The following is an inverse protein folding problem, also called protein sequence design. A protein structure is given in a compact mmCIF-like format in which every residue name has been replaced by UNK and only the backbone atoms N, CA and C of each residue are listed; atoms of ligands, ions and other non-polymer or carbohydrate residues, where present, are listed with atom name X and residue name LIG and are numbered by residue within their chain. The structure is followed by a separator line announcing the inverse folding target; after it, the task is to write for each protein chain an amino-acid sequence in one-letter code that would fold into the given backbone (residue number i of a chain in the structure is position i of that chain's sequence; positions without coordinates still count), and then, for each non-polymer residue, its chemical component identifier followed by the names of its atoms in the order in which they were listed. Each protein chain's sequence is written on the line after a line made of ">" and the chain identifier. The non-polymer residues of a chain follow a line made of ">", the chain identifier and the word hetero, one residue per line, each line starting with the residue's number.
data_IF_028388358547
#
_entry.id   IF_028388358547
#
_cell.length_a   1.000
_cell.length_b   1.000
_cell.length_c   1.000
_cell.angle_alpha   90.00
_cell.angle_beta   90.00
_cell.angle_gamma   90.00
#
_symmetry.space_group_name_H-M   'P 1'
#
loop_
_entity.id
_entity.type
_entity.pdbx_description
1 polymer ?
#
# COMPACT_ATOMS: atom_id res chain seq x y z
N UNK A 1 3.17 -1.40 2.58
CA UNK A 1 1.67 -0.12 2.68
C UNK A 1 2.29 0.63 3.56
N UNK A 2 2.59 2.70 3.16
CA UNK A 2 2.78 3.30 4.41
C UNK A 2 1.05 3.61 4.14
N UNK A 3 1.10 4.01 5.28
CA UNK A 3 -0.86 5.05 5.61
C UNK A 3 -0.42 4.54 7.52
N UNK A 4 -1.98 5.00 7.69
CA UNK A 4 -1.91 4.60 8.74
C UNK A 4 -2.86 3.19 8.77
N UNK A 5 -2.66 2.45 9.96
CA UNK A 5 -3.62 1.17 9.98
C UNK A 5 -3.54 1.63 11.77
N UNK A 6 -5.34 1.53 12.31
CA UNK A 6 -5.93 1.17 13.30
C UNK A 6 -6.68 0.24 13.73
N UNK A 7 -6.89 -0.56 15.01
CA UNK A 7 -7.63 -1.42 15.27
C UNK A 7 -8.25 -0.68 17.02
N UNK A 8 -9.86 -1.60 16.68
CA UNK A 8 -10.28 -1.56 17.65
C UNK A 8 -11.14 -2.61 18.25
N UNK A 9 -10.59 -2.97 19.44
CA UNK A 9 -11.06 -4.82 19.53
C UNK A 9 -11.95 -4.43 21.24
N UNK A 10 -13.06 -4.57 21.44
CA UNK A 10 -14.20 -4.29 22.63
C UNK A 10 -14.30 -5.64 22.86
N UNK A 11 -14.12 -5.48 24.81
CA UNK A 11 -14.68 -7.01 25.72
C UNK A 11 -16.01 -6.61 26.15
N UNK A 12 -16.96 -6.48 25.80
CA UNK A 12 -18.15 -6.06 26.39
C UNK A 12 -18.63 -6.77 28.27
N UNK A 13 -18.00 -8.25 28.29
CA UNK A 13 -18.21 -9.33 29.52
C UNK A 13 -16.74 -8.94 30.35
N UNK A 14 -16.07 -7.94 30.28
CA UNK A 14 -14.83 -7.60 30.92
C UNK A 14 -14.93 -6.00 30.81
N UNK A 15 -16.16 -5.18 30.33
CA UNK A 15 -16.42 -4.09 30.13
C UNK A 15 -14.66 -3.56 30.01
N UNK A 16 -14.16 -3.54 29.00
CA UNK A 16 -13.07 -3.12 28.76
C UNK A 16 -12.88 -3.19 26.81
N UNK A 17 -11.72 -2.48 26.57
CA UNK A 17 -11.74 -2.45 25.29
C UNK A 17 -9.82 -1.87 24.77
N UNK A 18 -9.44 -1.81 23.81
CA UNK A 18 -8.48 -1.66 23.53
C UNK A 18 -8.13 -0.69 21.97
N UNK A 19 -7.69 0.09 21.62
CA UNK A 19 -7.65 1.08 20.14
C UNK A 19 -5.89 1.38 20.08
N UNK A 20 -5.54 0.45 19.08
CA UNK A 20 -4.08 0.99 18.29
C UNK A 20 -4.48 1.36 17.21
N UNK A 21 -3.53 2.66 16.65
CA UNK A 21 -3.35 3.38 16.00
C UNK A 21 -1.89 3.35 15.26
N UNK A 22 -1.41 3.07 14.38
CA UNK A 22 0.07 2.98 14.32
C UNK A 22 0.14 3.81 13.19
N UNK A 23 1.11 4.50 12.60
CA UNK A 23 1.77 5.03 11.49
C UNK A 23 2.99 4.40 10.83
N UNK A 24 3.09 3.41 9.64
CA UNK A 24 4.85 3.15 9.46
C UNK A 24 4.06 2.18 8.54
N UNK A 25 5.09 1.63 7.57
CA UNK A 25 5.18 0.31 6.64
C UNK A 25 4.55 -0.89 7.38
N UNK A 26 3.48 -1.01 7.17
CA UNK A 26 3.11 -2.54 7.17
C UNK A 26 3.65 -3.46 6.66
N UNK A 27 4.79 -4.21 7.40
CA UNK A 27 5.38 -5.74 7.09
C UNK A 27 4.17 -6.75 7.24
N UNK A 28 4.41 -7.44 5.91
CA UNK A 28 3.34 -8.68 5.57
C UNK A 28 3.50 -9.74 6.82
N UNK A 29 4.33 -9.25 7.56
CA UNK A 29 4.81 -10.84 8.46
C UNK A 29 4.21 -10.66 9.98
N UNK A 30 4.07 -8.97 10.16
CA UNK A 30 3.65 -8.79 11.58
C UNK A 30 2.64 -7.89 11.83
N UNK A 31 1.22 -8.05 11.61
CA UNK A 31 0.58 -7.16 12.29
C UNK A 31 0.56 -6.84 13.74
N UNK A 32 0.98 -5.91 14.01
CA UNK A 32 1.88 -5.68 15.62
C UNK A 32 0.23 -5.41 16.37
N UNK A 33 -0.79 -5.03 15.64
CA UNK A 33 -2.09 -4.71 16.64
C UNK A 33 -2.79 -6.11 16.97
N UNK A 34 -2.13 -7.02 16.40
CA UNK A 34 -3.26 -8.39 16.97
C UNK A 34 -2.11 -8.48 17.78
N UNK A 35 -0.97 -8.14 17.94
CA UNK A 35 -0.23 -8.43 18.82
C UNK A 35 -0.59 -8.09 20.31
N UNK A 36 -0.61 -6.71 20.29
CA UNK A 36 -0.89 -5.60 21.23
C UNK A 36 -2.50 -6.41 21.67
N UNK A 37 -3.32 -6.47 20.56
CA UNK A 37 -5.06 -6.82 21.16
C UNK A 37 -5.28 -7.61 21.67
N UNK A 38 -4.45 -9.22 21.59
CA UNK A 38 -4.50 -10.64 22.26
C UNK A 38 -3.90 -10.09 23.57
N UNK A 39 -2.29 -9.31 23.70
CA UNK A 39 -2.43 -9.27 24.90
C UNK A 39 -2.94 -8.51 25.98
N UNK A 40 -3.97 -7.29 25.42
CA UNK A 40 -5.18 -6.96 25.90
C UNK A 40 -6.13 -7.64 26.57
N UNK A 41 -6.55 -8.57 25.34
CA UNK A 41 -7.71 -9.37 25.68
C UNK A 41 -7.14 -10.69 26.90
N UNK A 42 -6.04 -11.26 27.27
CA UNK A 42 -5.55 -12.04 28.29
C UNK A 42 -5.79 -11.36 29.40
N UNK A 43 -5.48 -10.12 29.52
CA UNK A 43 -5.66 -9.21 30.52
C UNK A 43 -7.21 -9.15 30.99
N UNK A 44 -8.04 -8.43 29.88
CA UNK A 44 -8.92 -8.17 30.18
C UNK A 44 -10.20 -9.69 30.66
N UNK A 45 -9.66 -10.89 30.27
CA UNK A 45 -10.56 -11.69 30.35
C UNK A 45 -9.56 -12.93 31.35
N UNK A 46 -8.25 -12.53 32.00
CA UNK A 46 -8.08 -13.00 33.19
C UNK A 46 -7.11 -14.54 32.65
N UNK A 47 -7.05 -14.20 31.45
CA UNK A 47 -6.15 -16.05 30.82
C UNK A 47 -4.44 -15.18 31.05
N UNK A 48 -3.78 -16.57 31.11
CA UNK A 48 -2.64 -16.52 30.97
C UNK A 48 -1.79 -15.59 29.77
N UNK A 49 -0.53 -14.66 29.86
CA UNK A 49 -0.57 -14.32 28.46
C UNK A 49 0.16 -15.06 27.62
N UNK A 50 -0.35 -15.32 26.41
CA UNK A 50 0.19 -15.92 25.18
C UNK A 50 1.37 -15.35 24.62
N UNK A 51 1.86 -14.17 25.09
CA UNK A 51 3.01 -13.94 24.94
C UNK A 51 3.70 -13.27 26.30
N UNK A 52 5.17 -14.33 26.42
CA UNK A 52 5.68 -14.15 27.79
C UNK A 52 7.06 -13.19 27.51
N UNK A 53 7.56 -13.04 28.77
CA UNK A 53 9.13 -12.69 28.93
C UNK A 53 10.19 -13.57 27.94
N UNK A 54 10.10 -14.64 27.81
CA UNK A 54 10.74 -16.01 27.46
C UNK A 54 10.25 -16.17 25.79
N UNK A 55 9.26 -15.83 25.56
CA UNK A 55 9.07 -15.62 23.85
C UNK A 55 8.76 -14.83 23.60
N UNK A 56 8.63 -13.57 24.06
CA UNK A 56 8.54 -12.55 23.35
C UNK A 56 9.76 -11.71 22.37
N UNK A 57 11.22 -12.38 22.55
CA UNK A 57 12.34 -12.95 21.71
C UNK A 57 12.13 -13.25 20.68
N UNK A 58 11.42 -14.33 20.59
CA UNK A 58 11.52 -14.78 19.13
C UNK A 58 10.47 -14.99 18.71
N UNK A 59 8.97 -14.17 19.33
CA UNK A 59 8.03 -13.88 17.79
C UNK A 59 9.06 -13.54 17.17
N UNK A 60 7.98 -14.05 15.96
CA UNK A 60 6.61 -14.39 15.88
C UNK A 60 6.48 -16.09 15.60
N UNK A 61 7.74 -16.85 16.50
CA UNK A 61 8.11 -18.33 16.50
C UNK A 61 7.17 -18.62 17.53
N UNK A 62 6.94 -19.98 17.86
CA UNK A 62 6.26 -20.72 17.14
C UNK A 62 4.82 -20.69 16.34
N UNK A 63 4.74 -19.56 16.66
CA UNK A 63 3.00 -19.32 16.11
C UNK A 63 2.56 -18.65 15.11
N UNK A 64 3.32 -18.07 13.89
CA UNK A 64 4.19 -17.58 12.64
C UNK A 64 4.94 -18.77 12.46
N UNK A 65 4.29 -19.76 11.46
CA UNK A 65 5.32 -19.98 10.19
C UNK A 65 5.64 -19.26 9.60
N UNK A 66 6.63 -18.34 9.23
CA UNK A 66 7.15 -17.52 8.17
C UNK A 66 6.34 -18.11 7.12
N UNK A 67 5.53 -17.93 5.99
CA UNK A 67 4.74 -18.14 4.96
C UNK A 67 6.61 -17.95 4.29
N UNK A 68 6.98 -18.99 3.36
CA UNK A 68 7.58 -19.22 2.56
C UNK A 68 6.97 -18.57 1.24
N UNK A 69 7.17 -17.11 1.69
CA UNK A 69 6.68 -16.51 0.22
C UNK A 69 8.29 -17.12 -0.74
N UNK A 70 7.93 -17.56 -1.69
CA UNK A 70 8.45 -17.63 -2.64
C UNK A 70 9.08 -16.40 -3.20
N UNK A 71 9.80 -15.87 -2.14
CA UNK A 71 10.39 -14.47 -2.72
C UNK A 71 11.02 -14.45 -3.50
N UNK A 72 10.57 -14.26 -4.76
CA UNK A 72 11.66 -14.09 -6.21
C UNK A 72 12.91 -13.06 -5.79
N UNK A 73 13.24 -13.69 -5.33
CA UNK A 73 14.75 -13.67 -4.76
C UNK A 73 15.21 -11.86 -5.55
N UNK A 74 15.34 -11.08 -5.00
CA UNK A 74 15.46 -9.53 -6.13
C UNK A 74 16.50 -10.05 -6.89
N UNK A 75 16.33 -9.69 -8.00
CA UNK A 75 17.60 -10.08 -8.86
C UNK A 75 18.71 -8.87 -8.22
N UNK A 76 19.89 -9.66 -8.78
CA UNK A 76 21.56 -8.96 -8.70
C UNK A 76 21.22 -7.51 -9.54
N UNK A 77 21.70 -6.90 -8.99
CA UNK A 77 21.96 -5.94 -9.92
C UNK A 77 22.81 -5.87 -10.41
N UNK A 78 22.97 -5.14 -11.89
CA UNK A 78 23.93 -4.79 -12.41
C UNK A 78 24.93 -3.97 -12.49
N UNK A 79 26.23 -3.60 -13.13
CA UNK A 79 26.66 -1.97 -13.69
C UNK A 79 26.04 -1.64 -14.64
N UNK A 80 25.43 -2.72 -15.46
CA UNK A 80 25.22 -1.70 -17.15
C UNK A 80 23.73 -2.34 -17.31
N UNK A 81 22.99 -1.66 -18.06
CA UNK A 81 21.66 -2.37 -18.71
C UNK A 81 22.29 -3.03 -20.04
N UNK A 82 21.26 -3.91 -20.08
CA UNK A 82 22.11 -5.34 -21.27
C UNK A 82 21.13 -4.56 -22.31
N UNK A 83 20.67 -3.42 -22.56
CA UNK A 83 20.46 -2.42 -23.74
C UNK A 83 20.47 -0.86 -23.74
N UNK A 84 20.53 -0.18 -24.87
CA UNK A 84 20.83 1.35 -24.63
C UNK A 84 19.61 2.00 -23.70
N UNK A 85 20.14 3.04 -22.91
CA UNK A 85 18.71 3.11 -21.90
C UNK A 85 17.62 4.08 -22.65
N UNK A 86 18.52 4.52 -23.80
CA UNK A 86 17.07 5.17 -24.56
C UNK A 86 16.10 3.97 -24.89
N UNK A 87 16.54 3.04 -24.97
CA UNK A 87 15.38 2.50 -25.66
C UNK A 87 14.17 1.45 -24.15
N UNK A 88 14.58 2.22 -22.83
CA UNK A 88 13.88 2.06 -21.87
C UNK A 88 12.97 3.17 -21.84
N UNK A 89 13.23 4.70 -22.53
CA UNK A 89 12.72 5.79 -22.33
C UNK A 89 11.15 6.08 -23.22
N UNK A 90 9.95 6.50 -22.65
CA UNK A 90 8.73 6.52 -23.01
C UNK A 90 7.85 6.64 -22.05
N UNK A 91 6.25 6.79 -22.38
CA UNK A 91 5.35 6.77 -21.35
C UNK A 91 4.79 5.09 -21.86
N UNK A 92 4.66 4.54 -20.66
CA UNK A 92 3.54 3.28 -20.53
C UNK A 92 2.50 3.46 -20.13
N UNK A 93 1.36 2.56 -20.34
CA UNK A 93 0.02 2.73 -19.79
C UNK A 93 -0.36 1.24 -18.93
N UNK A 94 -1.03 1.55 -17.96
CA UNK A 94 -2.01 0.74 -17.44
C UNK A 94 -3.53 1.03 -17.15
N UNK A 95 -4.49 0.55 -17.72
CA UNK A 95 -6.01 1.33 -17.27
C UNK A 95 -6.35 1.64 -16.40
N UNK A 96 -6.07 0.90 -15.27
CA UNK A 96 -6.06 0.96 -13.96
C UNK A 96 -5.25 2.06 -13.01
N UNK A 97 -4.29 1.60 -13.16
CA UNK A 97 -3.07 2.48 -12.55
C UNK A 97 -2.29 3.67 -13.16
N UNK A 98 -2.87 4.07 -14.34
CA UNK A 98 -2.38 5.06 -15.13
C UNK A 98 -0.91 4.97 -15.82
N UNK A 99 -0.17 6.13 -16.33
CA UNK A 99 0.41 6.07 -16.46
C UNK A 99 2.11 6.01 -15.74
N UNK A 100 3.05 5.10 -16.33
CA UNK A 100 4.39 4.84 -15.97
C UNK A 100 5.32 5.59 -17.31
N UNK A 101 6.27 6.69 -16.26
CA UNK A 101 7.20 7.20 -17.60
C UNK A 101 8.39 7.32 -17.21
N UNK A 102 9.45 6.66 -17.73
CA UNK A 102 10.41 6.62 -18.10
C UNK A 102 11.55 7.59 -18.62
N UNK A 103 12.19 7.93 -18.09
CA UNK A 103 13.10 9.32 -18.76
C UNK A 103 14.40 8.81 -18.82
N UNK A 104 15.56 9.47 -19.55
CA UNK A 104 16.62 9.55 -19.36
C UNK A 104 17.17 10.75 -19.21
N UNK A 105 17.81 11.22 -17.70
CA UNK A 105 18.86 12.04 -17.54
C UNK A 105 19.91 11.70 -18.52
N UNK A 106 20.42 12.78 -19.46
CA UNK A 106 21.63 13.08 -20.12
C UNK A 106 22.87 13.42 -19.35
N UNK A 107 22.71 14.52 -18.14
CA UNK A 107 23.40 14.94 -17.03
C UNK A 107 24.16 13.75 -16.59
N UNK A 108 23.28 12.99 -15.55
CA UNK A 108 23.90 11.93 -14.91
C UNK A 108 24.02 10.85 -15.48
N UNK A 109 22.99 10.49 -16.87
CA UNK A 109 23.44 9.11 -17.69
C UNK A 109 22.27 8.25 -16.49
N UNK A 110 21.64 8.42 -15.92
CA UNK A 110 20.12 7.85 -15.24
C UNK A 110 18.77 7.66 -16.00
N UNK A 111 18.19 6.29 -15.88
CA UNK A 111 16.95 6.46 -16.21
C UNK A 111 16.23 6.72 -14.81
N UNK A 112 15.25 7.53 -14.93
CA UNK A 112 14.15 7.96 -14.04
C UNK A 112 12.93 7.62 -14.19
N UNK A 113 12.51 6.93 -13.36
CA UNK A 113 10.54 6.18 -13.22
C UNK A 113 9.63 7.50 -12.32
N UNK A 114 8.43 8.00 -13.49
CA UNK A 114 7.29 8.45 -12.31
C UNK A 114 5.97 7.60 -12.56
N UNK A 115 5.86 7.19 -11.68
CA UNK A 115 4.05 6.78 -11.61
C UNK A 115 3.20 7.98 -11.48
N UNK A 116 2.11 7.67 -12.14
CA UNK A 116 1.39 9.17 -12.15
C UNK A 116 2.12 10.43 -10.98
N UNK A 117 1.25 10.66 -9.77
CA UNK A 117 1.39 11.45 -9.28
C UNK A 117 2.11 10.46 -7.65
N UNK A 118 2.18 9.39 -7.77
CA UNK A 118 2.20 8.55 -6.42
C UNK A 118 3.79 8.38 -6.12
N UNK A 119 4.07 7.72 -7.35
CA UNK A 119 5.58 7.19 -7.38
C UNK A 119 6.64 8.03 -8.14
N UNK A 120 7.98 7.90 -7.75
CA UNK A 120 8.97 8.37 -8.57
C UNK A 120 10.39 7.58 -8.44
N UNK A 121 11.48 7.66 -8.74
CA UNK A 121 12.68 7.65 -8.34
C UNK A 121 13.93 6.56 -9.94
N UNK A 122 14.49 6.06 -9.77
CA UNK A 122 15.70 5.50 -10.38
C UNK A 122 15.34 4.23 -10.65
N UNK A 123 15.66 3.86 -12.17
CA UNK A 123 15.18 2.45 -12.57
C UNK A 123 17.22 2.14 -12.78
N UNK A 124 17.32 1.15 -12.33
CA UNK A 124 18.34 -0.27 -11.97
C UNK A 124 18.36 -0.90 -13.37
N UNK A 125 19.85 -1.63 -13.17
CA UNK A 125 19.83 -2.66 -14.54
C UNK A 125 20.25 -4.08 -13.36
N UNK A 126 19.51 -5.55 -14.40
CA UNK A 126 19.98 -6.40 -13.24
C UNK A 126 21.00 -7.02 -14.00
N UNK A 127 21.45 -8.19 -13.74
CA UNK A 127 22.28 -9.67 -14.10
C UNK A 127 21.52 -10.16 -15.22
N UNK A 128 20.12 -9.56 -15.05
CA UNK A 128 19.21 -10.52 -16.36
C UNK A 128 18.51 -9.50 -17.51
N UNK A 129 18.74 -10.37 -18.73
CA UNK A 129 18.60 -9.04 -19.90
C UNK A 129 16.99 -8.44 -20.14
N UNK A 130 16.58 -9.22 -19.54
CA UNK A 130 14.65 -9.09 -19.43
C UNK A 130 14.40 -8.63 -18.52
N UNK A 131 15.43 -8.05 -17.43
CA UNK A 131 14.51 -7.62 -15.99
C UNK A 131 15.40 -6.06 -15.93
N UNK A 132 14.30 -5.45 -15.46
CA UNK A 132 14.86 -3.91 -14.64
C UNK A 132 14.12 -4.14 -13.11
N UNK A 133 15.16 -2.73 -12.63
CA UNK A 133 14.49 -2.82 -11.04
C UNK A 133 14.09 -1.37 -10.95
N UNK A 134 12.83 -0.64 -10.43
CA UNK A 134 12.61 0.59 -9.83
C UNK A 134 12.81 0.53 -8.21
N UNK A 135 13.77 1.76 -8.14
CA UNK A 135 13.94 1.77 -7.05
C UNK A 135 13.20 3.45 -7.06
N UNK A 136 12.28 3.02 -5.94
CA UNK A 136 11.34 4.46 -5.50
C UNK A 136 12.45 5.51 -4.41
N UNK A 137 11.91 6.88 -4.86
CA UNK A 137 12.51 7.73 -3.64
C UNK A 137 11.57 8.23 -3.21
N UNK A 138 11.31 9.47 -2.14
CA UNK A 138 10.43 9.81 -1.87
C UNK A 138 9.22 10.22 -2.21
N UNK A 139 8.32 10.39 -2.36
CA UNK A 139 7.61 9.63 -0.57
C UNK A 139 7.53 8.08 -0.51
N UNK A 140 8.19 7.13 -1.65
CA UNK A 140 7.82 5.39 -1.55
C UNK A 140 9.37 5.05 -1.44
N UNK A 141 9.83 5.49 -0.94
CA UNK A 141 11.60 5.01 -0.34
C UNK A 141 11.23 3.85 0.26
N UNK A 142 10.52 3.56 1.12
CA UNK A 142 10.40 2.18 1.68
C UNK A 142 9.99 1.20 1.21
N UNK A 143 9.27 1.18 -0.05
CA UNK A 143 9.09 0.21 -1.18
C UNK A 143 10.16 -0.53 -1.36
N UNK A 144 10.29 -1.64 -1.14
CA UNK A 144 11.21 -2.76 -1.92
C UNK A 144 11.69 -2.07 -3.21
N UNK A 145 12.47 -2.85 -3.88
CA UNK A 145 12.22 -2.53 -5.38
C UNK A 145 11.79 -3.28 -5.74
N UNK A 146 10.92 -2.83 -7.04
CA UNK A 146 10.37 -3.01 -7.98
C UNK A 146 10.17 -4.12 -8.95
N UNK A 147 10.56 -5.21 -8.82
CA UNK A 147 10.56 -5.99 -10.31
C UNK A 147 9.74 -5.87 -11.50
N UNK A 148 10.38 -5.20 -12.44
CA UNK A 148 9.34 -5.57 -14.00
C UNK A 148 10.39 -6.37 -15.11
N UNK A 149 9.86 -7.36 -15.28
CA UNK A 149 9.73 -7.99 -16.81
C UNK A 149 9.67 -7.05 -18.10
N UNK A 150 10.89 -7.42 -19.09
CA UNK A 150 10.39 -6.20 -19.64
C UNK A 150 10.06 -7.15 -21.23
N UNK A 151 9.24 -6.85 -21.91
CA UNK A 151 8.92 -7.63 -23.54
C UNK A 151 9.23 -6.51 -24.06
N UNK A 152 9.94 -7.22 -25.07
CA UNK A 152 10.59 -6.64 -26.34
C UNK A 152 9.81 -7.37 -27.97
N UNK A 153 9.17 -6.35 -28.39
CA UNK A 153 8.41 -6.41 -30.21
C UNK A 153 9.14 -5.73 -30.56
N UNK A 154 9.67 -6.57 -31.75
CA UNK A 154 9.85 -5.82 -32.98
C UNK A 154 11.36 -4.94 -32.94
N UNK A 155 12.34 -5.66 -31.77
CA UNK A 155 13.36 -4.69 -31.44
C UNK A 155 13.18 -3.79 -30.58
N UNK A 156 12.48 -3.20 -30.06
CA UNK A 156 11.72 -2.37 -28.94
C UNK A 156 10.94 -2.77 -27.96
N UNK A 157 11.08 -2.33 -26.89
CA UNK A 157 10.99 -2.27 -25.42
C UNK A 157 9.12 -2.02 -25.23
N UNK A 158 8.32 -3.04 -25.49
CA UNK A 158 7.29 -3.12 -25.61
C UNK A 158 6.15 -2.68 -24.40
N UNK A 159 6.30 -3.57 -23.95
CA UNK A 159 5.61 -3.81 -21.95
C UNK A 159 6.73 -4.03 -20.75
N UNK A 160 6.41 -3.73 -19.89
CA UNK A 160 6.83 -3.22 -18.34
C UNK A 160 5.84 -4.42 -17.36
N UNK A 161 5.92 -5.71 -17.18
CA UNK A 161 5.27 -6.10 -16.20
C UNK A 161 5.65 -6.36 -14.96
N UNK A 162 5.34 -5.40 -14.09
CA UNK A 162 5.95 -5.24 -12.39
C UNK A 162 5.22 -6.36 -11.71
N UNK A 163 5.96 -7.15 -11.29
CA UNK A 163 5.70 -8.18 -10.39
C UNK A 163 4.76 -7.92 -9.50
N UNK A 164 4.16 -8.90 -8.49
CA UNK A 164 3.32 -8.91 -7.81
C UNK A 164 3.58 -10.07 -6.40
N UNK A 165 3.53 -10.04 -5.40
CA UNK A 165 3.45 -10.94 -4.49
C UNK A 165 2.55 -11.81 -4.87
N UNK A 166 2.91 -13.29 -5.09
CA UNK A 166 1.47 -14.51 -5.10
C UNK A 166 0.59 -14.08 -4.17
N UNK A 167 -0.70 -14.54 -4.11
CA UNK A 167 -2.01 -15.20 -5.35
C UNK A 167 -1.39 -13.42 -6.43
N UNK A 168 -1.56 -12.58 -6.14
CA UNK A 168 -1.99 -11.38 -6.84
C UNK A 168 -1.55 -11.53 -8.73
N UNK A 169 -1.83 -10.94 -9.38
CA UNK A 169 -1.64 -10.87 -10.90
C UNK A 169 -0.29 -9.80 -11.05
N UNK A 170 0.73 -9.98 -11.76
CA UNK A 170 1.66 -8.67 -12.45
C UNK A 170 1.03 -7.80 -12.78
N UNK A 171 1.24 -6.49 -12.44
CA UNK A 171 0.43 -4.85 -13.42
C UNK A 171 1.29 -4.80 -14.47
N UNK A 172 0.54 -5.39 -15.70
CA UNK A 172 1.36 -4.91 -16.80
C UNK A 172 1.29 -3.46 -17.59
N UNK A 173 2.04 -2.70 -18.01
CA UNK A 173 1.79 -1.58 -18.52
C UNK A 173 2.73 -1.71 -19.67
N UNK A 174 1.53 -0.94 -20.71
CA UNK A 174 1.89 -1.27 -22.21
C UNK A 174 2.51 0.16 -22.86
N UNK A 175 3.45 0.07 -23.78
CA UNK A 175 4.02 1.53 -24.52
C UNK A 175 3.24 1.90 -25.63
N UNK A 176 2.40 3.37 -25.69
CA UNK A 176 2.23 3.77 -26.58
C UNK A 176 0.78 3.88 -26.13
N UNK A 177 -0.01 2.81 -24.99
CA UNK A 177 -1.40 2.99 -24.62
C UNK A 177 -1.62 4.45 -24.62
N UNK A 178 -2.85 4.95 -25.52
CA UNK A 178 -3.77 6.14 -24.90
C UNK A 178 -4.13 6.24 -23.92
N UNK A 179 -3.97 6.07 -22.98
CA UNK A 179 -4.84 6.52 -21.56
C UNK A 179 -5.60 7.93 -22.22
N UNK A 180 -7.04 8.03 -22.57
CA UNK A 180 -6.86 9.71 -22.56
C UNK A 180 -7.19 10.15 -21.18
N UNK A 181 -6.56 10.87 -20.47
CA UNK A 181 -6.92 11.69 -20.01
C UNK A 181 -8.24 12.50 -19.56
N UNK A 182 -9.02 12.34 -18.52
CA UNK A 182 -10.43 12.93 -17.93
C UNK A 182 -9.65 14.27 -19.04
N UNK A 183 -10.65 14.87 -19.76
CA UNK A 183 -10.45 16.33 -20.19
C UNK A 183 -10.78 17.13 -19.07
N UNK A 184 -9.04 18.11 -18.64
CA UNK A 184 -9.39 18.92 -18.27
C UNK A 184 -10.67 20.14 -17.52
N UNK A 185 -11.23 20.01 -18.50
CA UNK A 185 -13.11 20.46 -18.38
C UNK A 185 -14.01 20.01 -18.41
N UNK A 186 -13.80 18.25 -18.01
CA UNK A 186 -15.07 17.48 -17.15
C UNK A 186 -14.66 17.83 -15.78
N UNK A 187 -15.77 17.96 -15.00
CA UNK A 187 -15.59 18.35 -13.81
C UNK A 187 -14.99 17.71 -12.75
N UNK A 188 -14.32 18.74 -12.06
CA UNK A 188 -13.20 18.32 -10.68
C UNK A 188 -14.30 16.90 -10.56
N UNK A 189 -13.64 15.64 -10.19
CA UNK A 189 -13.94 14.77 -9.19
C UNK A 189 -14.70 15.43 -8.05
N UNK A 190 -15.81 15.76 -7.64
CA UNK A 190 -16.08 15.86 -6.19
C UNK A 190 -15.62 16.14 -5.18
N UNK A 191 -14.77 17.06 -4.66
CA UNK A 191 -13.85 16.92 -3.94
C UNK A 191 -14.57 16.07 -2.77
N UNK A 192 -13.70 15.27 -2.15
CA UNK A 192 -13.42 14.44 -0.88
C UNK A 192 -14.00 14.98 0.25
N UNK A 193 -13.69 16.54 0.40
CA UNK A 193 -14.35 17.62 1.32
C UNK A 193 -16.00 17.46 1.22
N UNK A 194 -17.08 16.77 0.57
CA UNK A 194 -18.27 16.28 1.04
C UNK A 194 -18.15 15.10 2.19
N UNK A 195 -17.16 14.51 2.64
CA UNK A 195 -17.02 13.54 3.76
C UNK A 195 -15.87 13.41 4.64
N UNK A 196 -16.45 15.15 5.01
CA UNK A 196 -15.97 15.65 6.41
C UNK A 196 -17.25 14.52 7.03
N UNK A 197 -16.64 13.55 7.89
CA UNK A 197 -17.31 12.96 8.80
C UNK A 197 -17.28 13.89 10.01
N UNK A 198 -17.60 14.84 10.15
CA UNK A 198 -17.87 16.05 11.29
C UNK A 198 -19.72 15.91 11.47
N UNK A 199 -19.90 15.43 12.75
CA UNK A 199 -21.58 15.45 12.39
C UNK A 199 -22.11 17.28 12.69
N UNK A 200 -22.74 16.88 11.99
CA UNK A 200 -23.30 18.74 11.63
C UNK A 200 -24.38 18.90 12.67
N UNK A 201 -23.47 19.79 14.07
CA UNK A 201 -23.85 19.43 15.36
C UNK A 201 -25.43 20.14 15.70
N UNK A 202 -25.88 20.77 14.69
CA UNK A 202 -26.93 21.81 14.63
C UNK A 202 -28.02 20.95 13.96
N UNK A 203 -28.06 19.77 13.81
CA UNK A 203 -29.67 19.07 13.04
C UNK A 203 -29.58 17.91 14.14
N UNK A 204 -28.65 17.76 15.20
CA UNK A 204 -29.31 16.59 16.37
C UNK A 204 -29.68 16.79 17.77
N UNK A 205 -30.15 18.61 17.96
CA UNK A 205 -30.31 18.86 19.49
C UNK A 205 -32.02 18.51 19.19
N UNK A 206 -32.75 18.87 18.30
CA UNK A 206 -34.46 18.89 18.77
C UNK A 206 -35.45 17.51 18.50
N UNK A 207 -34.63 16.49 17.54
CA UNK A 207 -35.18 15.15 17.38
C UNK A 207 -34.65 14.26 18.40
N UNK A 208 -33.59 14.83 19.58
CA UNK A 208 -33.61 13.60 20.59
C UNK A 208 -34.65 14.47 21.70
N UNK A 209 -34.71 15.42 22.15
CA UNK A 209 -35.67 16.36 22.77
C UNK A 209 -36.88 15.36 22.63
N UNK A 210 -37.64 15.53 21.53
CA UNK A 210 -38.77 14.86 21.04
C UNK A 210 -39.05 13.70 21.54
N UNK A 211 -37.78 13.29 21.23
CA UNK A 211 -38.10 11.39 21.41
C UNK A 211 -37.93 11.24 23.39
N UNK A 212 -37.38 12.16 24.32
CA UNK A 212 -37.39 12.01 25.11
C UNK A 212 -38.83 12.58 25.86
N UNK A 213 -39.41 13.50 25.26
CA UNK A 213 -40.47 13.98 25.75
C UNK A 213 -41.33 12.72 25.60
N UNK A 214 -41.66 11.86 24.52
CA UNK A 214 -43.03 11.24 24.13
C UNK A 214 -42.09 10.19 25.17
N UNK A 215 -41.72 9.74 25.23
CA UNK A 215 -40.71 8.21 26.24
C UNK A 215 -41.55 8.09 27.94
N UNK A 216 -41.82 9.17 28.13
CA UNK A 216 -42.22 10.37 29.35
C UNK A 216 -43.69 10.59 29.31
N UNK A 217 -43.95 10.60 28.16
CA UNK A 217 -45.51 10.40 28.35
C UNK A 217 -46.52 9.28 28.19
N UNK A 218 -45.64 7.99 28.15
CA UNK A 218 -46.18 6.99 28.02
C UNK A 218 -45.86 5.55 29.13
N UNK A 219 -45.09 6.67 30.30
CA UNK A 219 -44.96 5.69 31.42
C UNK A 219 -45.21 6.27 33.09
N UNK A 220 -47.13 6.32 32.72
CA UNK A 220 -47.94 6.67 33.80
C UNK A 220 -48.79 5.95 34.10
#
# INVERSE_FOLDING_TARGET
>A
MVGFTSLLSLYPSASGGVFTSLNGPTTTADNIHDVIHYQVSDILTGKDHWLNSTTACTYPAPWWTTRQTRSTAVPKISDNFSRDKRDYEGVYGNHATGNLTITLNTTDNKLYFRLGLIGRGVVLPTESANQILFRAEEPLEYIPNIIADVEVKGGEVFSLSLQSYPPEPSVVFERGLKLTDPDPTEPEWDDCTGVSGSPDRTASSNTFAFLLFLAYMFTV
#
